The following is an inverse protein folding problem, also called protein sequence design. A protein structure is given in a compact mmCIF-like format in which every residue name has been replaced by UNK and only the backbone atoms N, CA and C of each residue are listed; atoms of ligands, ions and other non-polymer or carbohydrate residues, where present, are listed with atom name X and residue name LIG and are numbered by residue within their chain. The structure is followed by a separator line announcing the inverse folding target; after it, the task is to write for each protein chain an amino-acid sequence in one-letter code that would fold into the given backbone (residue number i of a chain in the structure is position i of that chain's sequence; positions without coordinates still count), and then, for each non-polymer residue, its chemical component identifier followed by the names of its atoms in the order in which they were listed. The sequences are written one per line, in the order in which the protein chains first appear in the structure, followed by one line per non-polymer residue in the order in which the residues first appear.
data_IF_457230872519
#
_entry.id   IF_457230872519
#
_cell.length_a   1.000
_cell.length_b   1.000
_cell.length_c   1.000
_cell.angle_alpha   90.00
_cell.angle_beta   90.00
_cell.angle_gamma   90.00
#
_symmetry.space_group_name_H-M   'P 1'
#
loop_
_entity.id
_entity.type
_entity.pdbx_description
1 polymer ?
#
# COMPACT_ATOMS: atom_id res chain seq x y z
N UNK A 1 -13.19 -8.25 -2.31
CA UNK A 1 -14.23 -7.79 -3.95
C UNK A 1 -12.63 -6.82 -4.94
N UNK A 2 -12.83 -7.30 -5.90
CA UNK A 2 -11.77 -6.01 -6.84
C UNK A 2 -12.21 -4.81 -6.55
N UNK A 3 -11.48 -3.70 -6.74
CA UNK A 3 -11.90 -2.29 -6.57
C UNK A 3 -11.71 -1.88 -8.03
N UNK A 4 -13.47 -1.88 -8.32
CA UNK A 4 -13.44 -1.32 -8.85
C UNK A 4 -13.20 0.53 -9.77
N UNK A 5 -12.29 0.52 -10.90
CA UNK A 5 -11.65 1.73 -11.19
C UNK A 5 -13.23 2.88 -11.42
N UNK A 6 -13.42 3.89 -10.35
CA UNK A 6 -13.77 5.27 -10.66
C UNK A 6 -13.12 5.99 -11.60
N UNK A 7 -11.94 5.79 -12.11
CA UNK A 7 -11.96 6.63 -13.29
C UNK A 7 -11.98 6.09 -14.66
N UNK A 8 -12.43 4.63 -14.77
CA UNK A 8 -13.03 3.91 -15.75
C UNK A 8 -14.28 5.12 -16.63
N UNK A 9 -15.34 4.96 -15.52
CA UNK A 9 -16.34 5.69 -15.99
C UNK A 9 -16.01 7.32 -16.47
N UNK A 10 -15.56 7.65 -15.71
CA UNK A 10 -15.03 9.11 -16.23
C UNK A 10 -14.55 9.44 -17.32
N UNK A 11 -13.40 8.54 -17.72
CA UNK A 11 -12.83 8.41 -19.07
C UNK A 11 -14.14 8.68 -20.52
N UNK A 12 -15.21 7.62 -19.94
CA UNK A 12 -16.08 7.31 -20.67
C UNK A 12 -16.89 8.38 -20.55
N UNK A 13 -17.45 9.18 -19.56
CA UNK A 13 -18.10 10.19 -19.77
C UNK A 13 -17.60 11.40 -20.58
N UNK A 14 -16.29 11.81 -20.15
CA UNK A 14 -15.52 12.93 -20.99
C UNK A 14 -15.74 12.68 -22.64
N UNK A 15 -15.05 11.21 -23.49
CA UNK A 15 -15.11 10.85 -24.27
C UNK A 15 -16.66 11.63 -25.04
N UNK A 16 -17.35 10.99 -24.29
CA UNK A 16 -19.15 11.04 -24.90
C UNK A 16 -19.49 12.44 -24.74
N UNK A 17 -18.56 13.38 -23.63
CA UNK A 17 -19.00 15.03 -23.60
C UNK A 17 -18.35 15.54 -24.71
N UNK A 18 -17.29 15.12 -24.97
CA UNK A 18 -16.25 15.59 -26.22
C UNK A 18 -17.18 15.87 -27.54
N UNK A 19 -17.36 14.25 -27.97
CA UNK A 19 -18.55 14.26 -29.14
C UNK A 19 -19.75 15.00 -29.35
N UNK A 20 -20.51 15.30 -27.93
CA UNK A 20 -21.55 16.19 -28.29
C UNK A 20 -20.59 17.44 -28.47
N UNK A 21 -20.29 18.05 -27.88
CA UNK A 21 -19.23 19.28 -27.89
C UNK A 21 -18.42 19.29 -29.73
N UNK A 22 -17.77 18.31 -29.63
CA UNK A 22 -17.71 18.92 -31.47
C UNK A 22 -18.85 18.71 -32.20
N UNK A 23 -20.15 18.61 -32.10
CA UNK A 23 -20.96 18.40 -32.77
C UNK A 23 -21.93 19.71 -32.79
N UNK A 24 -21.65 20.65 -31.50
CA UNK A 24 -22.23 21.92 -31.38
C UNK A 24 -21.49 23.22 -31.21
N UNK A 25 -20.21 23.00 -31.19
CA UNK A 25 -19.15 23.96 -31.71
C UNK A 25 -18.83 24.53 -33.35
N UNK A 26 -18.55 25.66 -33.06
CA UNK A 26 -18.68 26.47 -34.48
C UNK A 26 -17.19 26.62 -35.00
N UNK A 27 -16.21 26.57 -33.94
CA UNK A 27 -15.19 26.99 -34.00
C UNK A 27 -13.97 25.88 -33.53
N UNK A 28 -13.55 25.37 -34.98
CA UNK A 28 -11.98 24.56 -35.38
C UNK A 28 -11.22 24.33 -33.99
N UNK A 29 -10.99 25.65 -33.90
CA UNK A 29 -9.68 25.81 -33.16
C UNK A 29 -10.04 25.52 -31.30
N UNK A 30 -10.79 25.39 -30.98
CA UNK A 30 -11.38 24.97 -29.86
C UNK A 30 -11.12 23.60 -29.27
N UNK A 31 -12.17 22.69 -30.72
CA UNK A 31 -12.03 21.23 -30.36
C UNK A 31 -10.96 21.29 -30.88
N UNK A 32 -9.93 21.13 -31.25
CA UNK A 32 -8.69 21.02 -31.76
C UNK A 32 -7.96 21.22 -30.28
N UNK A 33 -7.80 22.31 -29.29
CA UNK A 33 -7.47 21.66 -28.25
C UNK A 33 -7.78 21.03 -27.11
N UNK A 34 -9.35 21.06 -27.04
CA UNK A 34 -10.36 20.05 -25.91
C UNK A 34 -9.52 18.24 -26.82
N UNK A 35 -9.33 18.61 -27.77
CA UNK A 35 -8.87 17.27 -27.96
C UNK A 35 -7.04 16.62 -27.85
N UNK A 36 -6.50 17.37 -28.20
CA UNK A 36 -5.38 17.52 -27.14
C UNK A 36 -4.76 17.06 -25.77
N UNK A 37 -6.13 18.32 -24.84
CA UNK A 37 -6.11 18.10 -23.65
C UNK A 37 -6.48 16.44 -23.37
N UNK A 38 -7.86 16.07 -24.30
CA UNK A 38 -7.86 14.81 -23.81
C UNK A 38 -7.16 14.07 -23.59
N UNK A 39 -6.57 13.57 -25.28
CA UNK A 39 -5.46 12.36 -25.39
C UNK A 39 -4.06 12.64 -24.01
N UNK A 40 -4.13 13.62 -23.75
CA UNK A 40 -3.09 14.02 -22.63
C UNK A 40 -3.22 13.21 -21.17
N UNK A 41 -4.26 13.61 -21.12
CA UNK A 41 -5.37 13.04 -19.48
C UNK A 41 -5.95 11.65 -20.09
N UNK A 42 -6.54 11.30 -21.49
CA UNK A 42 -6.12 9.53 -21.42
C UNK A 42 -5.10 8.70 -21.25
N UNK A 43 -3.80 9.67 -22.07
CA UNK A 43 -2.50 8.68 -22.16
C UNK A 43 -2.20 8.19 -20.58
N UNK A 44 -1.91 9.57 -19.48
CA UNK A 44 -1.24 9.37 -18.34
C UNK A 44 -2.15 9.44 -17.31
N UNK A 45 -1.92 8.18 -16.66
CA UNK A 45 -2.38 7.87 -14.89
C UNK A 45 -2.67 8.47 -14.45
N UNK A 46 -2.00 9.67 -14.04
CA UNK A 46 -1.34 10.76 -13.28
C UNK A 46 -1.28 12.12 -14.23
N UNK A 47 -1.48 13.52 -13.77
CA UNK A 47 -1.42 14.51 -14.89
C UNK A 47 0.05 15.10 -13.98
N UNK A 48 -0.01 14.70 -12.98
CA UNK A 48 1.53 14.84 -12.48
C UNK A 48 2.39 13.93 -11.43
N UNK A 49 3.47 14.21 -12.41
CA UNK A 49 4.44 12.92 -11.65
C UNK A 49 4.23 13.14 -10.23
N UNK A 50 4.21 11.34 -9.59
CA UNK A 50 3.95 11.69 -8.35
C UNK A 50 5.62 11.62 -7.20
N UNK A 51 5.56 12.91 -6.41
CA UNK A 51 6.78 13.24 -6.11
C UNK A 51 6.87 11.64 -4.77
N UNK A 52 8.42 11.23 -5.01
CA UNK A 52 8.48 10.30 -3.67
C UNK A 52 9.16 11.54 -2.77
N UNK A 53 8.66 11.76 -1.96
CA UNK A 53 8.79 12.34 -0.49
C UNK A 53 9.82 11.50 -0.13
N UNK A 54 11.39 12.15 0.63
CA UNK A 54 12.27 11.26 0.92
C UNK A 54 11.72 10.04 1.96
N UNK A 55 12.02 9.05 2.54
CA UNK A 55 11.72 8.78 3.25
C UNK A 55 12.93 8.71 4.59
N UNK A 56 12.46 9.94 5.69
CA UNK A 56 12.99 9.78 6.37
C UNK A 56 13.64 8.63 7.46
N UNK A 57 14.40 7.82 8.29
CA UNK A 57 14.85 7.27 8.98
C UNK A 57 13.94 5.87 8.96
N UNK A 58 14.13 4.76 8.01
CA UNK A 58 13.61 3.53 7.47
C UNK A 58 14.01 3.04 8.62
N UNK A 59 13.27 1.69 9.31
CA UNK A 59 13.30 0.98 10.45
C UNK A 59 13.76 -0.18 9.30
N UNK A 60 14.95 -0.96 9.20
CA UNK A 60 15.24 -1.83 7.95
C UNK A 60 15.72 -3.08 9.03
N UNK A 61 15.43 -4.12 8.44
CA UNK A 61 15.75 -5.62 9.24
C UNK A 61 16.97 -5.22 10.41
N UNK A 62 17.98 -5.20 9.83
CA UNK A 62 18.95 -4.81 10.67
C UNK A 62 18.75 -3.64 11.98
N UNK A 63 18.12 -2.79 11.44
CA UNK A 63 17.48 -1.82 12.79
C UNK A 63 16.63 -2.36 13.67
N UNK A 64 15.89 -3.24 13.26
CA UNK A 64 15.28 -3.89 14.29
C UNK A 64 15.76 -4.89 15.07
N UNK A 65 16.92 -5.47 14.14
CA UNK A 65 17.45 -6.80 15.24
C UNK A 65 18.70 -5.91 16.18
N UNK A 66 19.03 -5.17 16.14
CA UNK A 66 19.67 -3.56 17.17
C UNK A 66 19.29 -3.20 17.90
N UNK A 67 17.74 -3.37 18.08
CA UNK A 67 16.84 -2.35 18.70
C UNK A 67 17.16 -3.56 20.36
N UNK A 68 16.99 -2.63 21.52
CA UNK A 68 16.82 -2.98 22.70
C UNK A 68 15.58 -3.89 23.05
N UNK A 69 15.21 -5.17 23.95
CA UNK A 69 14.46 -5.58 24.39
C UNK A 69 13.15 -4.76 24.61
N UNK A 70 13.53 -3.66 25.49
CA UNK A 70 12.46 -3.00 25.65
C UNK A 70 11.55 -1.88 24.51
N UNK A 71 12.47 -1.33 23.71
CA UNK A 71 12.22 -0.74 22.28
C UNK A 71 11.81 -2.01 21.40
N UNK A 72 12.53 -2.82 21.15
CA UNK A 72 11.47 -3.97 20.22
C UNK A 72 10.31 -4.12 20.62
N UNK A 73 9.94 -4.39 22.28
CA UNK A 73 8.68 -5.21 22.25
C UNK A 73 8.02 -3.50 22.55
N UNK A 74 8.22 -2.20 22.49
CA UNK A 74 7.25 -1.04 22.58
C UNK A 74 6.90 -1.07 21.03
N UNK A 75 7.70 -1.04 20.32
CA UNK A 75 7.73 -1.09 18.53
C UNK A 75 6.75 -2.63 17.90
N UNK A 76 6.62 -3.49 18.45
CA UNK A 76 6.49 -4.83 17.68
C UNK A 76 5.51 -5.89 18.86
N UNK A 77 5.42 -5.05 20.20
CA UNK A 77 4.63 -5.53 21.04
C UNK A 77 4.46 -7.22 21.85
N UNK A 78 6.23 -7.35 21.18
CA UNK A 78 6.23 -8.78 21.46
C UNK A 78 8.19 -8.74 21.66
N UNK A 79 8.12 -10.41 21.83
CA UNK A 79 9.29 -10.42 22.06
C UNK A 79 10.22 -10.42 21.01
N UNK A 80 11.97 -10.37 20.34
CA UNK A 80 12.41 -10.80 19.30
C UNK A 80 12.17 -12.09 19.47
N UNK A 81 12.48 -13.03 20.22
CA UNK A 81 12.81 -14.36 19.95
C UNK A 81 10.90 -14.71 19.34
N UNK A 82 9.97 -14.74 20.24
CA UNK A 82 8.96 -14.83 19.69
C UNK A 82 8.26 -14.19 18.20
N UNK A 83 8.60 -13.14 18.29
CA UNK A 83 9.03 -12.37 16.86
C UNK A 83 9.94 -13.18 15.25
N UNK A 84 10.89 -13.39 15.80
CA UNK A 84 11.34 -14.86 14.43
C UNK A 84 11.06 -15.94 14.55
N UNK A 85 10.53 -16.49 15.37
CA UNK A 85 9.64 -17.81 15.44
C UNK A 85 8.56 -17.52 14.24
N UNK A 86 7.24 -16.38 14.92
CA UNK A 86 6.29 -16.07 13.67
C UNK A 86 6.91 -16.17 12.61
N UNK A 87 7.66 -14.73 12.45
CA UNK A 87 8.56 -14.92 10.99
C UNK A 87 8.86 -15.91 9.96
N UNK A 88 9.76 -16.94 11.00
CA UNK A 88 10.15 -18.50 10.44
C UNK A 88 8.75 -19.09 10.07
N UNK A 89 7.95 -18.76 10.56
CA UNK A 89 6.42 -19.74 10.26
C UNK A 89 5.77 -18.97 8.87
N UNK A 90 6.03 -17.35 8.51
CA UNK A 90 5.16 -16.79 7.69
C UNK A 90 5.65 -16.69 6.60
N UNK A 91 7.15 -16.83 6.54
CA UNK A 91 8.13 -16.19 5.45
C UNK A 91 7.44 -17.20 4.44
N UNK A 92 7.21 -18.13 4.24
CA UNK A 92 7.10 -18.86 3.05
C UNK A 92 5.50 -19.23 2.40
N UNK A 93 4.60 -18.33 3.25
CA UNK A 93 3.07 -18.26 2.56
C UNK A 93 3.02 -17.43 1.51
N UNK A 94 2.67 -17.73 0.45
CA UNK A 94 1.74 -17.48 -0.91
C UNK A 94 1.00 -16.29 -0.26
N UNK A 95 0.25 -15.73 0.42
CA UNK A 95 -0.21 -14.77 0.48
C UNK A 95 0.85 -13.19 0.63
N UNK A 96 2.41 -13.67 1.13
CA UNK A 96 2.89 -12.43 0.69
C UNK A 96 3.48 -12.29 -0.20
N UNK A 97 3.39 -13.69 -1.16
CA UNK A 97 4.18 -12.99 -2.82
C UNK A 97 2.71 -12.41 -3.89
N UNK A 98 3.27 -12.05 -5.05
CA UNK A 98 2.36 -11.63 -6.12
C UNK A 98 3.34 -11.85 -7.45
N UNK A 99 2.64 -11.73 -8.10
CA UNK A 99 3.23 -12.25 -9.46
C UNK A 99 4.13 -10.96 -10.47
N UNK A 100 4.41 -10.39 -9.51
CA UNK A 100 4.72 -8.78 -9.95
C UNK A 100 6.81 -8.68 -10.19
N UNK A 101 7.04 -8.12 -11.08
CA UNK A 101 8.39 -8.10 -10.96
C UNK A 101 9.16 -7.26 -10.24
N UNK A 102 8.52 -6.52 -9.49
CA UNK A 102 9.18 -5.51 -8.40
C UNK A 102 9.39 -6.14 -6.86
N UNK A 103 10.78 -5.53 -6.48
CA UNK A 103 11.00 -6.29 -5.42
C UNK A 103 10.21 -6.08 -4.36
N UNK A 104 9.68 -7.50 -3.14
CA UNK A 104 8.97 -6.85 -2.10
C UNK A 104 9.56 -6.70 -1.09
N UNK A 105 9.17 -6.22 0.22
CA UNK A 105 9.25 -6.27 1.36
C UNK A 105 9.57 -7.27 2.03
N UNK A 106 10.97 -7.42 2.74
CA UNK A 106 10.81 -8.50 3.62
C UNK A 106 9.60 -9.25 4.71
N UNK A 107 8.97 -10.27 4.72
CA UNK A 107 8.35 -10.75 5.26
C UNK A 107 8.36 -10.30 6.75
N UNK A 108 9.81 -10.14 7.45
CA UNK A 108 9.78 -9.66 8.97
C UNK A 108 8.92 -8.35 8.86
N UNK A 109 9.95 -7.35 7.79
CA UNK A 109 9.29 -6.29 8.00
C UNK A 109 7.39 -5.87 7.82
N UNK A 110 7.12 -6.47 6.97
CA UNK A 110 5.90 -6.72 6.73
C UNK A 110 4.58 -6.75 8.49
N UNK A 111 5.58 -7.49 9.14
CA UNK A 111 5.22 -8.67 10.23
C UNK A 111 4.95 -7.44 11.30
N UNK A 112 6.28 -6.62 11.38
CA UNK A 112 6.97 -5.66 12.56
C UNK A 112 6.12 -4.10 12.12
N UNK A 113 5.71 -3.68 10.50
CA UNK A 113 4.51 -2.70 10.30
C UNK A 113 3.25 -3.24 11.04
N UNK A 114 3.06 -4.78 10.65
CA UNK A 114 1.49 -4.72 11.20
C UNK A 114 0.79 -4.71 12.79
N UNK A 115 2.10 -5.35 13.23
CA UNK A 115 2.09 -5.55 14.94
C UNK A 115 2.30 -3.81 15.56
N UNK A 116 3.27 -3.10 14.76
CA UNK A 116 3.49 -1.66 15.48
C UNK A 116 2.09 -1.03 15.25
N UNK A 117 1.12 -1.40 13.93
CA UNK A 117 -0.23 -1.06 13.97
C UNK A 117 -1.08 -1.44 14.84
N UNK A 118 -1.24 -2.41 14.91
CA UNK A 118 -2.04 -3.34 15.96
C UNK A 118 -1.95 -2.42 17.42
N UNK A 119 -0.57 -2.41 17.78
CA UNK A 119 -0.20 -1.55 18.92
C UNK A 119 -0.33 -0.71 18.76
N UNK A 120 -0.69 0.55 17.99
CA UNK A 120 -0.89 1.69 18.15
C UNK A 120 -2.71 2.19 18.32
N UNK A 121 -2.92 3.04 18.84
CA UNK A 121 -4.52 3.48 18.80
C UNK A 121 -4.54 3.34 17.37
N UNK A 122 -5.87 2.56 16.67
CA UNK A 122 -6.48 1.79 15.38
C UNK A 122 -7.02 3.05 14.10
N UNK A 123 -6.75 4.13 14.77
CA UNK A 123 -6.85 5.04 14.20
C UNK A 123 -6.32 5.55 12.46
N UNK A 124 -7.15 6.93 11.63
CA UNK A 124 -6.74 6.58 10.26
C UNK A 124 -5.45 6.93 10.91
N UNK A 125 -4.87 7.95 11.71
CA UNK A 125 -3.86 8.97 12.36
C UNK A 125 -2.49 8.14 12.10
N UNK A 126 -2.97 6.97 12.75
CA UNK A 126 -1.57 5.90 12.81
C UNK A 126 -1.07 5.61 11.63
N UNK A 127 -1.52 5.73 10.29
CA UNK A 127 -0.79 4.96 9.30
C UNK A 127 -0.37 6.22 8.75
N UNK A 128 -0.01 7.36 9.15
CA UNK A 128 0.96 8.31 9.05
C UNK A 128 1.88 8.44 9.77
N UNK A 129 1.83 7.88 11.12
CA UNK A 129 3.24 7.72 11.63
C UNK A 129 3.88 6.64 11.74
N UNK A 130 3.24 5.48 11.39
CA UNK A 130 3.67 3.89 10.75
C UNK A 130 4.64 4.35 9.36
N UNK A 131 4.49 5.04 8.81
CA UNK A 131 4.51 5.24 7.09
C UNK A 131 6.03 6.10 7.38
N UNK A 132 6.08 6.78 8.02
CA UNK A 132 7.08 8.04 8.68
C UNK A 132 8.01 7.18 8.83
N UNK A 133 7.49 5.93 10.06
CA UNK A 133 8.68 5.37 11.14
C UNK A 133 9.36 4.34 10.09
N UNK A 134 8.35 3.39 9.35
CA UNK A 134 9.33 2.55 8.50
C UNK A 134 9.23 3.09 6.87
N UNK A 135 9.30 4.22 6.49
CA UNK A 135 8.93 4.47 5.02
C UNK A 135 8.69 3.80 4.03
N UNK A 136 7.10 3.54 4.21
CA UNK A 136 5.97 2.87 3.62
C UNK A 136 4.68 3.28 3.18
N UNK A 137 4.78 3.51 2.19
CA UNK A 137 3.12 4.23 1.82
C UNK A 137 1.55 4.06 2.78
N UNK A 138 0.73 4.61 2.46
CA UNK A 138 -0.25 4.54 3.48
C UNK A 138 -0.96 3.03 2.55
N UNK A 139 -0.89 2.52 1.43
CA UNK A 139 -1.38 1.74 0.68
C UNK A 139 -1.07 0.40 1.42
N UNK A 140 0.14 0.48 1.28
CA UNK A 140 1.05 -0.81 1.80
C UNK A 140 0.87 -1.30 3.24
N UNK A 141 0.98 -0.57 3.88
CA UNK A 141 0.84 -0.61 5.50
C UNK A 141 -0.58 -1.44 5.32
N UNK A 142 -1.49 -1.25 5.02
CA UNK A 142 -2.92 -1.78 4.98
C UNK A 142 -2.88 -2.49 4.29
N UNK A 143 -2.01 -2.88 3.12
CA UNK A 143 -2.10 -4.19 2.36
C UNK A 143 -1.44 -5.02 3.49
N UNK A 144 -0.30 -4.72 3.65
CA UNK A 144 0.55 -5.86 4.75
C UNK A 144 -0.49 -6.28 5.88
N UNK A 145 -1.06 -5.37 6.82
CA UNK A 145 -1.54 -5.34 7.86
C UNK A 145 -2.44 -6.34 7.16
N UNK A 146 -3.71 -6.85 6.15
CA UNK A 146 -4.45 -7.44 5.93
C UNK A 146 -4.22 -8.69 5.49
N UNK A 147 -2.63 -9.55 5.22
CA UNK A 147 -2.18 -10.23 4.43
C UNK A 147 -1.68 -10.86 5.68
N UNK A 148 -0.90 -9.98 7.02
CA UNK A 148 -0.38 -10.76 8.05
C UNK A 148 -1.77 -11.23 8.74
N UNK A 149 -2.87 -10.26 9.23
CA UNK A 149 -3.99 -10.72 9.26
C UNK A 149 -4.70 -12.02 9.21
N UNK A 150 -4.63 -11.92 7.78
CA UNK A 150 -5.10 -13.22 7.13
C UNK A 150 -3.97 -14.73 7.20
N UNK A 151 -2.61 -14.80 7.42
CA UNK A 151 -1.84 -16.06 7.64
C UNK A 151 -2.11 -16.21 9.06
N UNK A 152 -2.48 -15.27 10.18
CA UNK A 152 -1.72 -15.47 11.20
C UNK A 152 -3.22 -16.51 11.69
N UNK A 153 -4.65 -15.89 11.01
CA UNK A 153 -5.84 -16.66 11.24
C UNK A 153 -5.58 -17.92 10.48
N UNK A 154 -4.58 -18.37 9.87
CA UNK A 154 -4.41 -19.36 8.79
C UNK A 154 -3.84 -21.22 10.08
N UNK A 155 -2.93 -19.74 11.09
CA UNK A 155 -1.74 -20.50 11.76
C UNK A 155 -2.27 -20.69 13.03
N UNK A 156 -3.40 -19.79 13.04
CA UNK A 156 -4.48 -19.81 14.44
C UNK A 156 -5.10 -21.58 14.32
N UNK A 157 -5.36 -21.87 13.26
CA UNK A 157 -6.21 -23.53 13.12
C UNK A 157 -5.06 -24.15 13.37
N UNK A 158 -3.51 -24.24 13.50
CA UNK A 158 -2.69 -25.12 13.61
C UNK A 158 -2.19 -24.83 15.30
N UNK A 159 -2.26 -24.13 15.97
CA UNK A 159 -1.94 -23.48 17.08
C UNK A 159 -2.32 -23.85 17.84
N UNK A 160 -3.77 -23.30 18.38
CA UNK A 160 -4.77 -22.95 18.86
C UNK A 160 -5.49 -24.57 19.20
N UNK A 161 -5.39 -25.81 20.13
CA UNK A 161 -6.21 -26.39 19.99
C UNK A 161 -7.04 -26.60 21.58
N UNK A 162 -8.37 -26.18 21.81
CA UNK A 162 -9.03 -26.28 22.69
C UNK A 162 -9.42 -27.04 23.22
#
# INVERSE_FOLDING_TARGET
MPKESQRLPLLQTLNSLQFINALSSDSDSDIQEDIILLDMITSQRYINPCRRYPSHHMYTMNDLQTLSSEKFCQLCRTTHEAFEKLVAQIQDDKTFQNSSQNKQHNPAIKLAVTLSRIGSNQNGAALGKIGILFGINHGAIVLYTQRVIQILMKLKQKMILW
#
